data_IF_992371402034
#
_entry.id   IF_992371402034
#
_cell.length_a   1.000
_cell.length_b   1.000
_cell.length_c   1.000
_cell.angle_alpha   90.00
_cell.angle_beta   90.00
_cell.angle_gamma   90.00
#
_symmetry.space_group_name_H-M   'P 1'
#
loop_
_entity.id
_entity.type
_entity.pdbx_description
1 polymer ?
#
# COMPACT_ATOMS: atom_id res chain seq x y z
N UNK A 1 12.83 -17.19 -26.72
CA UNK A 1 12.70 -16.26 -25.65
C UNK A 1 11.89 -16.58 -23.96
N UNK A 2 12.55 -17.11 -23.27
CA UNK A 2 11.80 -17.06 -21.92
C UNK A 2 10.93 -15.78 -21.98
N UNK A 3 9.65 -15.60 -22.15
CA UNK A 3 9.01 -14.40 -21.41
C UNK A 3 8.95 -13.76 -20.17
N UNK A 4 9.70 -12.83 -20.03
CA UNK A 4 10.30 -12.08 -18.98
C UNK A 4 8.33 -11.60 -18.42
N UNK A 5 7.76 -12.14 -17.18
CA UNK A 5 6.88 -11.98 -16.81
C UNK A 5 6.90 -11.28 -15.45
N UNK A 6 6.03 -10.37 -14.81
CA UNK A 6 5.85 -9.66 -13.83
C UNK A 6 4.51 -10.00 -12.64
N UNK A 7 4.64 -10.17 -11.74
CA UNK A 7 3.31 -9.74 -11.12
C UNK A 7 3.41 -8.52 -9.97
N UNK A 8 2.58 -7.95 -9.91
CA UNK A 8 2.25 -6.82 -9.24
C UNK A 8 0.96 -7.21 -8.39
N UNK A 9 1.50 -7.04 -6.26
CA UNK A 9 0.23 -7.42 -5.84
C UNK A 9 0.15 -5.37 -5.20
N UNK A 10 -1.26 -5.11 -5.04
CA UNK A 10 -1.61 -3.76 -4.94
C UNK A 10 -2.59 -3.84 -3.82
N UNK A 11 -2.00 -2.78 -2.29
CA UNK A 11 -2.95 -2.54 -1.60
C UNK A 11 -2.94 -1.36 -1.04
N UNK A 12 -3.64 -0.63 -0.12
CA UNK A 12 -4.45 -0.02 0.33
C UNK A 12 -3.70 0.28 1.68
N UNK A 13 -3.74 1.64 2.01
CA UNK A 13 -3.53 1.72 3.57
C UNK A 13 -4.23 3.19 4.11
N UNK A 14 -5.22 3.11 5.14
CA UNK A 14 -5.74 4.32 5.36
C UNK A 14 -7.44 4.20 4.15
N UNK A 15 -8.31 4.44 5.23
CA UNK A 15 -9.41 5.30 4.36
C UNK A 15 -9.36 6.28 3.24
N UNK A 16 -10.52 6.59 2.57
CA UNK A 16 -10.49 7.63 1.74
C UNK A 16 -10.97 8.95 2.14
N UNK A 17 -11.70 8.77 3.46
CA UNK A 17 -12.22 9.89 3.65
C UNK A 17 -11.41 11.25 3.75
N UNK A 18 -12.08 12.46 3.08
CA UNK A 18 -11.46 13.63 3.43
C UNK A 18 -11.96 14.85 4.10
N UNK A 19 -13.48 14.71 4.52
CA UNK A 19 -14.36 15.61 4.85
C UNK A 19 -13.49 16.20 6.78
N UNK A 20 -13.60 15.17 7.33
CA UNK A 20 -12.83 14.87 8.68
C UNK A 20 -11.62 14.11 8.81
N UNK A 21 -10.85 14.73 9.29
CA UNK A 21 -9.46 13.75 9.17
C UNK A 21 -9.22 14.34 10.53
N UNK A 22 -8.12 12.95 11.25
CA UNK A 22 -7.44 13.23 12.09
C UNK A 22 -5.82 13.69 11.97
N UNK A 23 -5.40 14.06 13.17
CA UNK A 23 -5.73 14.82 14.32
C UNK A 23 -6.98 15.84 14.52
N UNK A 24 -7.40 16.55 13.75
CA UNK A 24 -7.79 17.57 13.89
C UNK A 24 -9.72 17.09 13.66
N UNK A 25 -9.65 16.18 13.42
CA UNK A 25 -11.12 15.50 13.94
C UNK A 25 -11.25 14.11 14.50
N UNK A 26 -11.21 14.23 15.79
CA UNK A 26 -10.58 12.46 16.56
C UNK A 26 -11.70 11.47 16.06
N UNK A 27 -12.75 11.72 15.72
CA UNK A 27 -13.56 10.61 14.59
C UNK A 27 -13.50 10.47 13.36
N UNK A 28 -12.52 11.08 13.15
CA UNK A 28 -12.36 11.58 11.62
C UNK A 28 -11.84 10.22 10.93
N UNK A 29 -11.55 10.36 9.38
CA UNK A 29 -10.57 9.86 8.51
C UNK A 29 -9.26 9.57 9.29
N UNK A 30 -8.30 8.38 8.68
CA UNK A 30 -6.82 8.81 8.84
C UNK A 30 -6.54 9.58 7.63
N UNK A 31 -5.44 9.98 8.59
CA UNK A 31 -4.58 11.79 8.15
C UNK A 31 -3.60 11.22 6.61
N UNK A 32 -3.26 10.18 6.14
CA UNK A 32 -2.50 9.70 5.12
C UNK A 32 -3.18 8.75 4.30
N UNK A 33 -3.81 8.55 2.79
CA UNK A 33 -4.14 7.44 2.42
C UNK A 33 -2.70 7.06 1.73
N UNK A 34 -2.31 6.08 1.73
CA UNK A 34 -1.38 5.10 0.82
C UNK A 34 -1.96 4.05 -0.27
N UNK A 35 -1.64 4.18 -1.19
CA UNK A 35 -1.58 3.49 -2.04
C UNK A 35 -0.64 2.98 -2.33
N UNK A 36 -0.25 1.19 -2.65
CA UNK A 36 1.47 0.80 -3.05
C UNK A 36 1.33 -0.33 -3.38
N UNK A 37 2.28 -0.82 -4.41
CA UNK A 37 2.62 -1.97 -5.11
C UNK A 37 3.77 -2.62 -4.71
N UNK A 38 3.76 -4.27 -4.44
CA UNK A 38 4.84 -5.24 -4.72
C UNK A 38 5.38 -5.99 -5.72
N UNK A 39 5.76 -5.26 -6.95
CA UNK A 39 6.22 -5.66 -8.08
C UNK A 39 7.45 -6.76 -7.86
N UNK A 40 7.15 -8.29 -8.50
CA UNK A 40 8.36 -9.53 -8.13
C UNK A 40 7.88 -9.78 -10.07
N UNK A 41 9.24 -10.70 -9.70
CA UNK A 41 9.25 -11.32 -11.47
C UNK A 41 8.09 -12.77 -11.10
N UNK A 42 7.97 -12.93 -11.88
CA UNK A 42 6.96 -14.15 -11.81
C UNK A 42 7.46 -15.43 -12.36
N UNK A 43 8.75 -15.51 -12.47
CA UNK A 43 9.19 -16.81 -12.30
C UNK A 43 10.33 -16.87 -10.80
N UNK A 44 9.26 -18.55 -10.21
CA UNK A 44 10.25 -18.85 -8.91
C UNK A 44 9.44 -17.85 -7.76
N UNK A 45 7.75 -17.55 -8.21
CA UNK A 45 7.48 -17.52 -6.98
C UNK A 45 7.28 -17.63 -5.56
N UNK A 46 8.13 -17.22 -4.66
CA UNK A 46 8.46 -17.51 -3.24
C UNK A 46 7.96 -16.59 -2.14
N UNK A 47 6.96 -15.66 -2.53
CA UNK A 47 6.21 -14.48 -1.97
C UNK A 47 5.42 -15.56 -0.56
N UNK A 48 4.48 -16.54 -0.89
CA UNK A 48 4.55 -17.11 0.31
C UNK A 48 5.52 -17.40 1.59
N UNK A 49 6.89 -18.14 1.08
CA UNK A 49 7.69 -18.30 1.64
C UNK A 49 8.49 -17.42 2.39
N UNK A 50 8.50 -16.64 1.80
CA UNK A 50 8.88 -15.18 2.47
C UNK A 50 8.49 -14.55 3.44
N UNK A 51 6.79 -14.42 3.33
CA UNK A 51 6.06 -14.17 4.58
C UNK A 51 6.18 -14.71 5.65
N UNK A 52 6.19 -16.37 5.34
CA UNK A 52 6.42 -16.97 6.22
C UNK A 52 7.69 -16.75 6.90
N UNK A 53 8.79 -16.64 6.37
CA UNK A 53 10.39 -16.82 6.93
C UNK A 53 10.25 -15.30 7.55
N UNK A 54 9.60 -14.13 7.32
CA UNK A 54 9.74 -12.89 7.92
C UNK A 54 9.02 -12.86 9.48
N UNK A 55 7.41 -13.73 9.26
CA UNK A 55 6.88 -14.16 10.25
C UNK A 55 7.47 -14.84 11.50
N UNK A 56 8.49 -15.77 11.20
CA UNK A 56 9.02 -16.57 11.65
C UNK A 56 10.05 -16.13 12.77
N UNK A 57 11.01 -14.98 11.92
CA UNK A 57 11.98 -14.24 12.58
C UNK A 57 11.29 -13.35 13.11
N UNK A 58 9.91 -12.82 13.44
CA UNK A 58 9.67 -11.62 14.42
C UNK A 58 8.77 -12.59 15.04
N UNK A 59 8.72 -13.86 15.42
CA UNK A 59 7.93 -15.06 16.27
C UNK A 59 6.82 -14.72 16.14
N UNK A 60 6.10 -14.70 15.00
CA UNK A 60 4.56 -14.78 14.75
C UNK A 60 4.32 -16.21 13.59
N UNK A 61 5.27 -17.28 13.50
CA UNK A 61 4.97 -18.43 12.81
C UNK A 61 3.93 -18.78 12.90
N UNK A 62 2.83 -18.88 13.83
CA UNK A 62 1.26 -19.37 13.15
C UNK A 62 0.63 -18.56 12.89
N UNK A 63 0.87 -17.04 12.24
CA UNK A 63 -0.34 -16.17 11.71
C UNK A 63 0.59 -16.82 9.86
N UNK A 64 -0.80 -16.38 9.38
CA UNK A 64 -0.67 -16.79 7.91
C UNK A 64 -0.96 -15.78 7.27
N UNK A 65 -0.95 -13.90 7.73
CA UNK A 65 -0.95 -13.19 6.95
C UNK A 65 0.39 -12.02 7.40
N UNK A 66 1.33 -11.65 7.14
CA UNK A 66 2.00 -10.36 7.55
C UNK A 66 1.05 -9.08 7.44
N UNK A 67 0.42 -8.77 8.63
CA UNK A 67 -0.36 -7.42 8.88
C UNK A 67 0.90 -6.63 9.40
N UNK A 68 0.86 -5.23 9.07
CA UNK A 68 2.08 -4.86 9.68
C UNK A 68 1.69 -3.34 10.37
N UNK A 69 0.26 -3.02 10.55
CA UNK A 69 -0.24 -2.11 11.56
C UNK A 69 0.04 -3.01 13.03
N UNK A 70 -0.25 -3.95 13.13
CA UNK A 70 -0.69 -4.71 14.69
C UNK A 70 0.99 -4.98 15.33
N UNK A 71 1.89 -4.39 14.06
CA UNK A 71 3.28 -4.94 15.15
C UNK A 71 3.92 -3.70 15.70
N UNK A 72 4.50 -4.11 16.72
CA UNK A 72 5.53 -3.42 17.54
C UNK A 72 6.71 -3.24 16.62
N UNK A 73 7.42 -1.95 17.18
CA UNK A 73 8.63 -1.23 16.33
C UNK A 73 9.45 -1.98 16.07
N UNK A 74 10.21 -3.36 17.21
CA UNK A 74 10.95 -3.87 16.93
C UNK A 74 10.95 -5.09 15.64
N UNK A 75 9.51 -5.20 15.53
CA UNK A 75 9.12 -6.39 14.41
C UNK A 75 9.26 -5.44 13.41
N UNK A 76 8.78 -4.36 13.31
CA UNK A 76 8.57 -3.20 12.25
C UNK A 76 9.77 -3.24 11.43
N UNK A 77 10.93 -3.08 12.33
CA UNK A 77 12.72 -2.55 11.93
C UNK A 77 12.65 -3.87 11.20
N UNK A 78 12.28 -5.16 11.46
CA UNK A 78 12.82 -6.54 11.13
C UNK A 78 12.17 -6.56 9.96
N UNK A 79 10.65 -6.55 9.76
CA UNK A 79 9.97 -6.80 8.60
C UNK A 79 10.66 -5.78 7.68
N UNK A 80 10.75 -4.17 8.22
CA UNK A 80 11.68 -3.81 6.86
C UNK A 80 12.89 -4.00 6.48
N UNK A 81 13.80 -4.32 7.19
CA UNK A 81 14.97 -4.85 6.96
C UNK A 81 15.07 -6.20 5.94
N UNK A 82 14.35 -7.23 6.26
CA UNK A 82 14.01 -8.18 5.72
C UNK A 82 13.55 -8.23 4.37
N UNK A 83 12.15 -7.34 3.77
CA UNK A 83 11.64 -6.87 2.77
C UNK A 83 12.59 -5.95 1.85
N UNK A 84 13.29 -5.32 2.12
CA UNK A 84 14.72 -4.49 1.73
C UNK A 84 15.52 -4.69 0.93
N UNK A 85 15.97 -6.62 1.63
CA UNK A 85 16.63 -7.42 0.69
C UNK A 85 16.39 -8.46 -0.35
N UNK A 86 15.02 -8.53 -0.25
CA UNK A 86 14.16 -9.49 -1.60
C UNK A 86 14.24 -8.99 -2.66
N UNK A 87 14.20 -10.01 -3.88
CA UNK A 87 14.16 -9.44 -5.36
C UNK A 87 13.04 -9.03 -5.55
N UNK A 88 12.36 -7.73 -5.03
CA UNK A 88 10.86 -7.10 -5.51
C UNK A 88 11.24 -5.94 -5.60
N UNK A 89 10.17 -5.05 -5.94
CA UNK A 89 10.33 -3.71 -6.17
C UNK A 89 8.85 -3.55 -5.42
N UNK A 90 8.97 -2.60 -4.43
CA UNK A 90 8.33 -1.87 -3.78
C UNK A 90 7.81 -0.08 -4.54
N UNK A 91 6.64 0.17 -4.63
CA UNK A 91 6.48 1.64 -5.09
C UNK A 91 4.83 2.21 -4.15
N UNK A 92 5.40 3.13 -3.96
CA UNK A 92 4.07 3.67 -3.06
C UNK A 92 3.69 4.93 -3.07
N UNK A 93 2.73 5.63 -3.06
CA UNK A 93 1.91 6.88 -3.24
C UNK A 93 1.32 6.91 -1.89
N UNK A 94 2.14 7.98 -1.53
CA UNK A 94 1.38 8.38 -0.72
C UNK A 94 0.73 10.00 -0.17
N UNK A 95 -0.93 9.98 0.03
CA UNK A 95 -1.55 11.60 -0.16
C UNK A 95 -1.85 12.13 1.37
N UNK A 96 -1.06 13.12 1.71
CA UNK A 96 -1.12 13.91 2.88
C UNK A 96 -3.23 14.19 3.01
N UNK A 97 -4.16 13.63 3.75
CA UNK A 97 -5.77 14.19 3.00
C UNK A 97 -5.74 15.61 3.32
N UNK A 98 -5.12 16.52 4.50
CA UNK A 98 -5.52 17.59 4.70
C UNK A 98 -4.76 18.82 3.76
N UNK A 99 -3.54 18.00 2.88
CA UNK A 99 -3.31 19.12 1.44
C UNK A 99 -4.53 18.87 0.25
N UNK A 100 -5.70 18.03 0.57
CA UNK A 100 -6.32 18.26 -0.27
C UNK A 100 -8.03 18.50 0.12
N UNK A 101 -7.61 19.42 1.22
CA UNK A 101 -9.28 20.39 1.66
C UNK A 101 -9.10 21.49 -0.01
N UNK A 102 -10.67 21.59 -0.14
CA UNK A 102 -10.62 22.50 -0.85
C UNK A 102 -10.27 22.02 -2.19
N UNK A 103 -9.10 20.47 -2.74
CA UNK A 103 -9.17 20.54 -3.71
C UNK A 103 -10.55 19.76 -4.68
N UNK A 104 -10.90 20.56 -5.85
CA UNK A 104 -12.05 20.40 -7.01
C UNK A 104 -11.46 19.21 -8.16
N UNK A 105 -11.88 17.49 -7.90
CA UNK A 105 -11.41 16.96 -8.84
C UNK A 105 -11.97 17.49 -10.23
N UNK A 106 -10.73 18.17 -11.15
CA UNK A 106 -11.13 18.60 -12.57
C UNK A 106 -11.87 17.69 -12.78
N UNK A 107 -13.78 17.38 -13.27
CA UNK A 107 -14.02 16.68 -13.96
C UNK A 107 -14.14 16.93 -15.22
N UNK A 108 -13.73 16.14 -16.30
CA UNK A 108 -13.48 17.10 -17.93
C UNK A 108 -15.11 17.02 -17.95
N UNK A 109 -14.95 18.73 -18.39
CA UNK A 109 -16.72 18.75 -18.91
C UNK A 109 -16.88 17.82 -19.99
N UNK A 110 -17.71 16.78 -20.54
CA UNK A 110 -18.58 16.80 -21.68
C UNK A 110 -18.46 18.10 -22.24
N UNK A 111 -17.79 18.23 -23.43
CA UNK A 111 -18.09 19.05 -24.40
C UNK A 111 -19.68 18.45 -25.05
N UNK A 112 -20.54 19.55 -24.39
CA UNK A 112 -21.98 19.76 -24.73
C UNK A 112 -21.96 19.64 -26.38
N UNK A 113 -22.75 18.48 -26.69
CA UNK A 113 -22.89 18.10 -28.65
C UNK A 113 -23.30 19.80 -28.82
N UNK A 114 -22.70 20.03 -30.14
CA UNK A 114 -22.48 20.79 -31.08
C UNK A 114 -24.46 20.60 -31.37
N UNK A 115 -25.10 21.12 -31.40
CA UNK A 115 -26.69 21.58 -31.59
C UNK A 115 -26.54 21.84 -33.03
N UNK A 116 -27.29 20.91 -34.01
CA UNK A 116 -27.56 21.08 -35.55
C UNK A 116 -28.55 22.64 -35.12
#
# INVERSE_FOLDING_TARGET
MPKVAYVAYIDESGDDGVATVRPRDPKGATEWFVLSAVVVRAEGQSEAVWVQNILRDIKLDRRGQLHFQPLDDWRKAIVCERIANLPLRCFVVMSHKLNMRGHTILVPQKSLGAGD
#
